data_IF_611819691949
#
_entry.id   IF_611819691949
#
_cell.length_a   1.000
_cell.length_b   1.000
_cell.length_c   1.000
_cell.angle_alpha   90.00
_cell.angle_beta   90.00
_cell.angle_gamma   90.00
#
_symmetry.space_group_name_H-M   'P 1'
#
loop_
_entity.id
_entity.type
_entity.pdbx_description
1 polymer ?
#
# COMPACT_ATOMS: atom_id res chain seq x y z
N UNK A 1 5.22 -12.84 14.45
CA UNK A 1 6.00 -11.51 14.57
C UNK A 1 4.92 -10.80 13.66
N UNK A 2 4.24 -9.60 13.94
CA UNK A 2 3.65 -8.87 13.40
C UNK A 2 4.15 -8.15 12.60
N UNK A 3 3.74 -8.45 11.37
CA UNK A 3 4.92 -7.57 9.79
C UNK A 3 4.18 -6.17 9.19
N UNK A 4 4.50 -5.57 8.94
CA UNK A 4 4.27 -4.18 8.35
C UNK A 4 3.99 -4.92 6.74
N UNK A 5 2.44 -4.96 6.61
CA UNK A 5 1.82 -5.51 5.52
C UNK A 5 1.11 -4.05 4.34
N UNK A 6 1.56 -4.00 3.71
CA UNK A 6 1.05 -3.26 2.37
C UNK A 6 0.76 -3.84 0.99
N UNK A 7 -0.42 -3.45 0.61
CA UNK A 7 -1.35 -4.19 -0.94
C UNK A 7 -1.65 -3.23 -1.98
N UNK A 8 -0.89 -2.97 -3.00
CA UNK A 8 -1.04 -2.04 -3.85
C UNK A 8 -2.01 -2.39 -5.04
N UNK A 9 -3.18 -1.47 -5.09
CA UNK A 9 -4.09 -1.59 -6.22
C UNK A 9 -4.09 -0.53 -6.99
N UNK A 10 -3.68 -0.65 -8.46
CA UNK A 10 -3.63 0.26 -9.37
C UNK A 10 -5.46 1.28 -9.27
N UNK A 11 -5.52 2.32 -10.11
CA UNK A 11 -6.35 2.54 -10.58
C UNK A 11 -8.04 1.84 -10.80
N UNK A 12 -7.07 1.40 -12.00
CA UNK A 12 -8.20 0.23 -12.85
C UNK A 12 -8.70 -0.79 -11.66
N UNK A 13 -7.57 -1.72 -10.64
CA UNK A 13 -7.77 -2.76 -10.22
C UNK A 13 -8.91 -2.57 -8.98
N UNK A 14 -8.25 -0.96 -8.86
CA UNK A 14 -9.38 -0.71 -6.81
C UNK A 14 -10.87 -0.13 -7.90
N UNK A 15 -11.00 -0.29 -9.17
CA UNK A 15 -12.27 0.41 -10.05
C UNK A 15 -12.25 1.71 -9.39
N UNK A 16 -11.32 3.05 -9.09
CA UNK A 16 -11.82 3.83 -8.47
C UNK A 16 -12.62 4.57 -9.38
N UNK A 17 -13.60 5.20 -8.27
CA UNK A 17 -14.15 6.78 -8.62
C UNK A 17 -14.34 7.79 -7.95
N UNK A 18 -13.83 9.15 -8.83
CA UNK A 18 -13.85 10.33 -8.65
C UNK A 18 -15.20 10.87 -8.38
N UNK A 19 -15.89 11.19 -6.95
CA UNK A 19 -16.84 11.46 -6.54
C UNK A 19 -16.40 13.34 -6.18
N UNK A 20 -17.16 14.35 -6.51
CA UNK A 20 -17.21 15.82 -6.00
C UNK A 20 -18.75 15.76 -5.84
N UNK A 21 -18.52 16.48 -4.14
CA UNK A 21 -19.85 17.17 -4.07
C UNK A 21 -19.51 18.30 -3.26
N UNK A 22 -20.95 18.94 -3.39
CA UNK A 22 -20.86 20.44 -2.60
C UNK A 22 -20.61 20.64 -0.94
N UNK A 23 -20.17 21.42 -0.64
CA UNK A 23 -19.57 21.38 1.15
C UNK A 23 -20.87 22.83 1.24
N UNK A 24 -20.89 23.10 2.82
CA UNK A 24 -21.53 24.08 3.80
C UNK A 24 -20.90 25.20 3.31
N UNK A 25 -19.70 24.90 2.78
CA UNK A 25 -18.68 26.80 2.33
C UNK A 25 -19.30 27.30 0.97
N UNK A 26 -19.39 26.35 0.07
CA UNK A 26 -19.73 26.96 -1.28
C UNK A 26 -19.00 26.33 -2.23
N UNK A 27 -18.18 25.76 -1.62
CA UNK A 27 -16.95 24.64 -2.27
C UNK A 27 -17.44 23.46 -2.65
N UNK A 28 -16.60 22.39 -3.34
CA UNK A 28 -16.21 21.29 -3.15
C UNK A 28 -15.22 20.37 -2.73
N UNK A 29 -16.10 19.28 -2.01
CA UNK A 29 -15.18 18.43 -1.47
C UNK A 29 -14.70 17.28 -2.52
N UNK A 30 -13.96 16.79 -2.67
CA UNK A 30 -13.44 15.50 -3.58
C UNK A 30 -13.01 14.48 -2.97
N UNK A 31 -13.72 13.06 -3.49
CA UNK A 31 -13.40 11.71 -2.88
C UNK A 31 -12.80 11.00 -3.71
N UNK A 32 -11.96 10.14 -3.46
CA UNK A 32 -11.50 8.47 -4.21
C UNK A 32 -12.43 7.54 -3.27
N UNK A 33 -13.39 6.74 -4.54
CA UNK A 33 -13.77 5.41 -3.87
C UNK A 33 -13.54 4.41 -4.60
N UNK A 34 -13.40 3.43 -3.98
CA UNK A 34 -12.96 1.94 -4.75
C UNK A 34 -12.38 1.19 -3.68
N UNK A 35 -12.16 -0.29 -3.97
CA UNK A 35 -11.66 -1.13 -3.62
C UNK A 35 -9.99 -0.63 -2.75
N UNK A 36 -10.53 -0.92 -1.40
CA UNK A 36 -8.60 -0.75 -1.01
C UNK A 36 -7.96 -1.98 -0.64
N UNK A 37 -9.19 -3.09 -0.12
CA UNK A 37 -8.57 -4.28 -0.18
C UNK A 37 -9.02 -5.06 -0.97
N UNK A 38 -8.41 -6.27 -1.59
CA UNK A 38 -9.21 -7.57 -1.89
C UNK A 38 -8.90 -9.35 -1.23
N UNK A 39 -9.64 -9.46 -1.05
CA UNK A 39 -9.84 -11.03 -0.47
C UNK A 39 -10.11 -11.98 -0.97
N UNK A 40 -9.36 -13.29 -0.60
CA UNK A 40 -9.68 -14.71 -0.73
C UNK A 40 -8.41 -14.41 -2.44
N UNK A 41 -7.97 -13.92 -2.86
CA UNK A 41 -6.86 -13.71 -4.09
C UNK A 41 -5.81 -13.50 -4.08
N UNK A 42 -4.95 -14.55 -4.32
CA UNK A 42 -3.18 -14.62 -4.03
C UNK A 42 -3.15 -13.38 -4.63
N UNK A 43 -2.61 -11.97 -3.54
CA UNK A 43 -2.07 -10.91 -4.37
C UNK A 43 -0.52 -10.92 -4.99
N UNK A 44 0.09 -9.22 -5.47
CA UNK A 44 1.37 -9.35 -6.16
C UNK A 44 1.89 -9.83 -5.30
N UNK A 45 2.02 -9.65 -3.96
CA UNK A 45 3.16 -10.03 -2.80
C UNK A 45 2.80 -11.44 -1.96
N UNK A 46 2.15 -12.05 -3.18
CA UNK A 46 2.04 -13.82 -2.67
C UNK A 46 1.27 -13.78 -1.21
N UNK A 47 0.58 -13.06 -0.85
CA UNK A 47 -0.56 -12.92 -0.09
C UNK A 47 -1.79 -13.50 -0.32
N UNK A 48 -2.87 -14.00 0.71
CA UNK A 48 -4.16 -14.63 0.72
C UNK A 48 -4.78 -13.72 1.52
N UNK A 49 -5.22 -12.87 1.83
CA UNK A 49 -6.66 -12.29 2.74
C UNK A 49 -7.83 -12.87 3.01
N UNK A 50 -7.88 -13.68 4.07
CA UNK A 50 -9.30 -14.34 4.00
C UNK A 50 -10.12 -13.17 4.16
N UNK A 51 -11.45 -13.47 3.56
CA UNK A 51 -12.26 -12.30 3.76
C UNK A 51 -12.87 -12.09 5.21
N UNK A 52 -12.87 -12.75 5.69
CA UNK A 52 -12.85 -12.41 7.61
C UNK A 52 -12.32 -11.37 7.90
N UNK A 53 -10.81 -12.10 7.55
CA UNK A 53 -9.77 -11.11 8.66
C UNK A 53 -10.40 -9.49 7.92
N UNK A 54 -10.53 -9.44 6.23
CA UNK A 54 -10.90 -8.30 6.23
C UNK A 54 -12.13 -7.58 6.68
N UNK A 55 -13.40 -8.35 6.52
CA UNK A 55 -14.38 -7.95 7.51
C UNK A 55 -14.25 -7.21 8.64
N UNK A 56 -13.08 -8.00 9.50
CA UNK A 56 -12.85 -7.71 11.07
C UNK A 56 -12.23 -6.12 10.73
N UNK A 57 -11.18 -6.06 9.99
CA UNK A 57 -10.57 -5.20 10.16
C UNK A 57 -11.08 -3.82 9.51
N UNK A 58 -12.59 -3.94 8.57
CA UNK A 58 -13.02 -2.83 8.58
C UNK A 58 -14.14 -2.76 8.96
N UNK A 59 -14.76 -3.07 9.94
CA UNK A 59 -15.36 -3.01 11.09
C UNK A 59 -14.66 -2.50 12.37
N UNK A 60 -13.60 -3.15 12.75
CA UNK A 60 -12.31 -1.87 13.42
C UNK A 60 -12.31 -0.73 13.42
N UNK A 61 -11.89 -0.32 12.09
CA UNK A 61 -11.47 0.84 11.40
C UNK A 61 -13.10 2.06 11.60
N UNK A 62 -14.03 1.37 11.08
CA UNK A 62 -15.33 2.04 11.16
C UNK A 62 -15.97 2.38 12.89
N UNK A 63 -15.57 1.53 13.03
CA UNK A 63 -15.71 1.80 14.96
C UNK A 63 -14.88 2.73 15.33
N UNK A 64 -14.05 3.02 15.73
CA UNK A 64 -12.26 4.08 15.30
C UNK A 64 -12.91 5.20 14.71
N UNK A 65 -13.63 5.10 13.57
CA UNK A 65 -14.02 6.60 12.77
C UNK A 65 -15.42 7.10 13.57
N UNK A 66 -16.01 5.79 13.68
CA UNK A 66 -17.05 6.28 14.55
C UNK A 66 -17.00 6.72 15.90
N UNK A 67 -16.28 6.63 16.32
CA UNK A 67 -16.00 6.58 18.05
C UNK A 67 -15.21 8.40 17.69
N UNK A 68 -15.06 9.10 16.58
CA UNK A 68 -14.61 10.28 16.35
C UNK A 68 -12.99 9.93 15.66
N UNK A 69 -12.56 8.76 15.66
CA UNK A 69 -11.04 9.04 15.48
C UNK A 69 -11.02 9.33 13.79
N UNK A 70 -9.87 9.76 13.36
CA UNK A 70 -9.78 10.61 12.01
C UNK A 70 -8.64 9.56 11.80
N UNK A 71 -8.98 8.44 10.96
CA UNK A 71 -7.80 8.16 9.90
C UNK A 71 -7.26 9.05 8.47
N UNK A 72 -6.16 9.07 8.80
CA UNK A 72 -5.66 9.87 8.16
C UNK A 72 -4.60 8.83 6.71
N UNK A 73 -4.82 9.51 5.53
CA UNK A 73 -3.88 9.01 4.62
C UNK A 73 -2.82 10.07 3.83
N UNK A 74 -2.10 9.29 3.12
CA UNK A 74 -0.41 9.66 3.19
C UNK A 74 -0.61 9.79 1.48
N UNK A 75 0.29 10.33 0.90
CA UNK A 75 0.86 10.16 -0.72
C UNK A 75 2.06 9.30 -0.13
N UNK A 76 2.20 8.16 -1.65
CA UNK A 76 3.11 7.87 -1.46
C UNK A 76 3.36 6.52 -0.73
N UNK A 77 4.31 5.87 -0.70
CA UNK A 77 4.29 4.70 0.61
C UNK A 77 5.23 4.54 1.34
N UNK A 78 4.89 5.44 2.70
CA UNK A 78 5.79 5.23 3.58
C UNK A 78 6.40 3.98 3.86
N UNK A 79 7.73 3.65 4.99
CA UNK A 79 7.82 2.56 5.60
C UNK A 79 7.51 2.13 6.99
N UNK A 80 6.70 2.94 7.13
CA UNK A 80 6.55 2.92 8.84
C UNK A 80 5.10 2.58 9.21
N UNK A 81 4.12 2.60 9.92
CA UNK A 81 2.48 2.38 10.06
C UNK A 81 2.75 3.92 11.05
N UNK A 82 3.39 4.89 11.13
CA UNK A 82 3.05 5.88 11.84
C UNK A 82 2.74 6.99 10.84
N UNK A 83 2.18 7.63 10.77
CA UNK A 83 1.29 9.10 9.89
C UNK A 83 2.00 9.90 9.57
N UNK A 84 2.88 10.28 8.66
CA UNK A 84 3.61 11.65 8.54
C UNK A 84 3.00 12.80 8.57
N UNK A 85 2.37 13.31 9.22
CA UNK A 85 1.47 14.90 9.23
C UNK A 85 1.73 15.60 7.34
N UNK A 86 2.99 15.82 7.24
CA UNK A 86 3.20 16.11 6.34
C UNK A 86 3.14 15.70 4.41
N UNK A 87 3.06 14.61 4.86
CA UNK A 87 2.76 13.38 3.60
C UNK A 87 0.85 13.23 3.20
N UNK A 88 -0.07 14.12 4.25
CA UNK A 88 -1.13 13.80 4.94
C UNK A 88 -2.22 14.17 3.59
N UNK A 89 -2.91 13.85 2.98
CA UNK A 89 -3.10 14.14 1.67
C UNK A 89 -4.99 14.13 1.90
N UNK A 90 -5.24 12.98 2.58
CA UNK A 90 -6.48 12.50 2.82
C UNK A 90 -7.01 12.06 4.12
N UNK A 91 -8.94 11.38 4.46
CA UNK A 91 -8.98 10.99 5.32
C UNK A 91 -9.85 10.08 5.20
N UNK A 92 -9.95 9.01 5.62
CA UNK A 92 -11.37 7.84 5.45
C UNK A 92 -12.19 8.32 5.94
N UNK A 93 -13.24 8.58 5.03
CA UNK A 93 -14.52 8.80 5.98
C UNK A 93 -15.50 7.38 6.32
N UNK A 94 -15.00 6.55 5.50
CA UNK A 94 -16.40 5.09 5.40
C UNK A 94 -15.23 4.36 4.93
N UNK A 95 -15.54 2.83 5.42
CA UNK A 95 -15.44 1.32 5.01
C UNK A 95 -16.71 1.02 4.74
N UNK A 96 -16.47 -0.29 3.81
CA UNK A 96 -17.21 -1.04 3.83
C UNK A 96 -16.47 -2.42 3.42
N UNK A 97 -17.58 -3.35 3.15
CA UNK A 97 -17.15 -4.82 2.39
C UNK A 97 -18.21 -5.14 1.51
N UNK A 98 -17.95 -5.02 0.43
CA UNK A 98 -18.82 -5.53 -1.10
C UNK A 98 -18.41 -7.07 -1.53
N UNK A 99 -18.77 -8.27 -1.38
CA UNK A 99 -18.20 -9.18 -1.57
C UNK A 99 -17.27 -10.02 -0.68
N UNK A 100 -16.52 -9.95 -1.64
CA UNK A 100 -15.16 -10.81 -0.56
C UNK A 100 -13.98 -9.08 -0.33
N UNK A 101 -14.23 -7.82 -0.79
CA UNK A 101 -13.54 -6.81 -1.01
C UNK A 101 -13.64 -5.76 0.30
N UNK A 102 -12.86 -4.57 0.52
CA UNK A 102 -12.95 -4.00 1.13
C UNK A 102 -13.09 -2.95 0.52
N UNK A 103 -13.99 -2.03 0.27
CA UNK A 103 -13.84 -0.68 -0.10
C UNK A 103 -13.93 0.23 0.95
N UNK A 104 -13.69 1.90 0.39
CA UNK A 104 -13.37 2.58 0.82
C UNK A 104 -13.79 3.88 0.47
N UNK A 105 -13.97 5.27 1.24
CA UNK A 105 -14.43 6.46 1.05
C UNK A 105 -13.54 7.45 1.38
N UNK A 106 -12.35 7.62 0.73
CA UNK A 106 -11.85 8.86 1.05
C UNK A 106 -11.68 10.32 0.49
N UNK A 107 -11.77 11.09 1.42
CA UNK A 107 -12.33 12.70 1.31
C UNK A 107 -10.89 12.97 1.16
N UNK A 108 -10.74 13.95 0.19
CA UNK A 108 -9.29 14.68 -0.22
C UNK A 108 -8.90 15.92 0.77
N UNK A 109 -8.19 15.93 1.37
CA UNK A 109 -8.05 17.27 2.64
C UNK A 109 -7.28 18.04 1.86
N UNK A 110 -7.50 19.34 2.03
CA UNK A 110 -6.89 21.00 1.37
C UNK A 110 -5.23 20.82 1.85
N UNK A 111 -4.81 20.49 2.62
CA UNK A 111 -3.48 20.11 2.54
C UNK A 111 -2.43 20.28 1.73
N UNK A 112 -1.02 19.95 1.40
CA UNK A 112 -0.40 20.83 0.68
C UNK A 112 -0.45 19.66 -0.16
N UNK A 113 -0.59 17.95 0.02
CA UNK A 113 -0.40 17.01 -0.47
C UNK A 113 -1.71 16.52 -0.91
N UNK A 114 -2.58 17.01 -0.62
CA UNK A 114 -4.29 16.74 -1.01
C UNK A 114 -4.70 17.70 -2.30
N UNK A 115 -4.13 18.64 -2.23
CA UNK A 115 -3.95 20.07 -3.18
C UNK A 115 -3.09 19.16 -4.73
N UNK A 116 -2.13 18.65 -4.46
CA UNK A 116 -1.33 17.60 -5.32
C UNK A 116 -2.44 16.68 -5.91
N UNK A 117 -2.82 15.98 -4.75
CA UNK A 117 -3.69 14.94 -5.94
C UNK A 117 -5.31 15.55 -6.17
N UNK A 118 -5.70 16.41 -5.88
CA UNK A 118 -6.67 16.76 -6.67
C UNK A 118 -6.61 17.55 -7.83
N UNK A 119 -5.14 18.25 -8.15
CA UNK A 119 -4.47 18.45 -9.31
C UNK A 119 -4.28 17.75 -10.15
N UNK A 120 -3.67 16.40 -9.95
CA UNK A 120 -3.50 15.54 -10.31
C UNK A 120 -4.86 14.75 -11.19
N UNK A 121 -6.00 14.64 -10.34
CA UNK A 121 -7.22 13.53 -10.19
C UNK A 121 -8.29 14.58 -11.35
N UNK A 122 -7.99 15.87 -10.88
CA UNK A 122 -8.80 16.88 -12.09
C UNK A 122 -8.26 17.39 -13.37
N UNK A 123 -6.63 16.80 -13.36
CA UNK A 123 -6.11 16.39 -15.09
C UNK A 123 -5.85 15.03 -15.33
N UNK A 124 -6.68 14.54 -15.02
CA UNK A 124 -7.01 13.13 -15.51
C UNK A 124 -5.99 12.05 -15.27
N UNK A 125 -5.12 12.42 -14.11
CA UNK A 125 -4.03 11.40 -13.58
C UNK A 125 -4.62 10.27 -12.92
N UNK A 126 -4.56 8.75 -13.53
CA UNK A 126 -5.34 7.89 -12.32
C UNK A 126 -3.95 7.31 -11.64
N UNK A 127 -4.63 8.08 -10.27
CA UNK A 127 -3.61 7.00 -9.06
C UNK A 127 -4.66 6.05 -8.46
N UNK A 128 -3.61 5.10 -8.31
CA UNK A 128 -3.95 4.04 -7.33
C UNK A 128 -4.32 3.77 -6.00
N UNK A 129 -4.54 3.31 -5.06
CA UNK A 129 -4.49 3.26 -4.03
C UNK A 129 -3.57 1.81 -2.65
N UNK A 130 -3.02 1.92 -1.70
CA UNK A 130 -3.30 0.95 -1.14
C UNK A 130 -2.94 0.70 0.21
N UNK A 131 -3.31 -0.08 0.67
CA UNK A 131 -3.97 -0.46 2.12
C UNK A 131 -2.26 -0.69 3.24
N UNK A 132 -2.27 -0.40 4.16
CA UNK A 132 -1.08 -0.12 4.83
C UNK A 132 -1.56 -0.62 6.08
N UNK A 133 -1.39 -1.87 6.82
CA UNK A 133 -1.30 -2.18 8.25
C UNK A 133 -0.27 -2.92 8.87
N UNK A 134 -0.81 -3.80 10.24
CA UNK A 134 -0.44 -4.97 10.00
C UNK A 134 -0.90 -6.51 10.60
N UNK A 135 0.07 -7.44 10.60
CA UNK A 135 -0.34 -8.95 10.43
C UNK A 135 0.50 -10.05 10.72
N UNK A 136 -0.15 -11.31 10.87
CA UNK A 136 0.59 -12.21 10.56
C UNK A 136 1.11 -12.84 9.23
N UNK A 137 1.74 -13.56 8.89
CA UNK A 137 1.31 -14.30 7.47
C UNK A 137 2.07 -15.38 7.71
N UNK A 138 1.75 -16.67 7.14
CA UNK A 138 1.56 -18.02 7.60
C UNK A 138 3.18 -18.45 6.42
N UNK A 139 3.71 -18.98 7.30
CA UNK A 139 5.21 -19.55 6.35
C UNK A 139 5.25 -20.81 5.85
N UNK A 140 4.18 -21.09 5.85
CA UNK A 140 3.77 -22.66 5.00
C UNK A 140 3.87 -22.94 3.28
N UNK A 141 4.49 -21.49 3.01
CA UNK A 141 4.27 -21.21 1.55
C UNK A 141 2.52 -20.76 0.60
N UNK A 142 1.69 -20.70 1.82
CA UNK A 142 0.39 -20.79 1.56
C UNK A 142 0.11 -18.96 1.19
N UNK A 143 0.64 -18.30 2.29
CA UNK A 143 1.01 -16.45 2.00
C UNK A 143 -0.30 -16.14 2.99
N UNK A 144 -1.44 -17.11 3.84
CA UNK A 144 -2.72 -16.69 4.25
C UNK A 144 -2.23 -15.49 5.71
N UNK A 145 -2.93 -14.40 5.39
CA UNK A 145 -2.70 -13.50 6.71
C UNK A 145 -3.94 -13.68 7.21
N UNK A 146 -3.42 -13.45 8.50
CA UNK A 146 -3.90 -13.40 9.77
C UNK A 146 -3.78 -12.18 11.14
N UNK A 147 -4.99 -11.84 11.82
CA UNK A 147 -4.47 -11.00 12.75
C UNK A 147 -4.33 -9.36 12.29
N UNK A 148 -4.93 -9.60 10.76
CA UNK A 148 -4.85 -8.37 10.24
C UNK A 148 -5.59 -6.80 10.39
N UNK A 149 -4.89 -6.00 10.68
CA UNK A 149 -5.24 -4.45 11.18
C UNK A 149 -4.98 -3.61 10.41
N UNK A 150 -5.96 -2.86 9.83
CA UNK A 150 -5.55 -1.84 8.70
C UNK A 150 -5.44 -0.74 9.68
N UNK A 151 -4.32 0.20 8.96
CA UNK A 151 -3.88 1.52 9.89
C UNK A 151 -4.32 2.80 9.11
N UNK A 152 -4.09 2.06 7.62
CA UNK A 152 -4.95 3.32 6.51
C UNK A 152 -5.08 3.26 5.44
N UNK A 153 -5.23 3.50 4.61
CA UNK A 153 -5.03 3.45 2.98
C UNK A 153 -4.47 4.78 2.36
N UNK A 154 -3.23 4.17 1.80
CA UNK A 154 -2.37 5.48 0.84
C UNK A 154 -2.91 5.82 -0.58
N UNK A 155 -2.85 6.63 -1.02
CA UNK A 155 -2.20 7.27 -2.29
C UNK A 155 -1.44 7.20 -2.97
N UNK A 156 -1.09 6.80 -4.34
CA UNK A 156 0.10 6.20 -4.32
C UNK A 156 0.01 6.11 -6.20
N UNK A 157 0.59 6.54 -6.61
CA UNK A 157 1.14 6.62 -8.60
C UNK A 157 0.87 5.10 -9.26
N UNK A 158 -0.02 5.31 -10.06
CA UNK A 158 0.04 3.78 -10.67
C UNK A 158 1.39 3.28 -11.08
N UNK A 159 1.79 2.02 -10.96
CA UNK A 159 3.06 2.06 -11.37
C UNK A 159 3.56 1.74 -13.27
N UNK A 160 3.96 2.70 -13.59
CA UNK A 160 3.84 3.03 -14.98
C UNK A 160 4.68 1.78 -16.44
N UNK A 161 4.77 0.42 -15.53
CA UNK A 161 5.19 -0.75 -16.62
C UNK A 161 4.85 -1.55 -15.88
N UNK A 162 3.81 -2.83 -16.68
CA UNK A 162 3.38 -3.84 -15.89
C UNK A 162 4.93 -4.98 -15.97
N UNK A 163 5.01 -4.88 -14.43
CA UNK A 163 6.00 -5.44 -13.85
C UNK A 163 6.67 -4.78 -13.28
N UNK A 164 6.67 -3.57 -12.77
CA UNK A 164 7.36 -2.86 -11.64
C UNK A 164 6.77 -2.81 -10.08
N UNK A 165 5.73 -4.07 -9.95
CA UNK A 165 5.38 -4.66 -8.85
C UNK A 165 6.59 -4.92 -7.57
N UNK A 166 6.71 -4.54 -7.09
CA UNK A 166 8.02 -4.96 -6.18
C UNK A 166 7.59 -6.84 -5.75
N UNK A 167 8.59 -7.73 -5.83
CA UNK A 167 8.47 -8.97 -6.01
C UNK A 167 8.19 -9.38 -4.14
N UNK A 168 7.78 -9.85 -4.08
CA UNK A 168 7.59 -10.53 -2.24
C UNK A 168 9.02 -10.40 -1.82
N UNK A 169 10.01 -11.19 -2.40
CA UNK A 169 11.47 -10.52 -2.14
C UNK A 169 11.78 -8.93 -1.84
N UNK A 170 11.77 -8.39 -2.17
CA UNK A 170 11.63 -6.76 -2.43
C UNK A 170 10.85 -6.80 -0.78
N UNK A 171 9.94 -7.18 -0.74
CA UNK A 171 9.09 -6.36 0.54
C UNK A 171 9.51 -6.99 1.72
N UNK A 172 9.59 -7.92 1.73
CA UNK A 172 10.95 -8.62 2.96
C UNK A 172 11.69 -8.21 3.01
N UNK A 173 12.74 -7.67 2.11
CA UNK A 173 14.11 -7.09 2.52
C UNK A 173 13.64 -5.60 3.00
N UNK A 174 12.80 -4.86 2.34
CA UNK A 174 12.38 -3.21 2.91
C UNK A 174 12.20 -3.25 4.24
N UNK A 175 11.25 -4.76 4.89
CA UNK A 175 10.85 -5.07 6.58
C UNK A 175 12.49 -5.48 7.24
N UNK A 176 13.39 -5.53 6.43
CA UNK A 176 14.73 -5.99 7.26
C UNK A 176 15.02 -4.95 7.04
N UNK A 177 16.48 -4.45 8.70
CA UNK A 177 16.86 -3.63 8.73
C UNK A 177 18.39 -3.87 7.53
N UNK A 178 18.36 -2.79 7.54
CA UNK A 178 19.22 -2.26 6.09
C UNK A 178 18.91 -2.62 4.51
N UNK A 179 17.73 -3.45 4.68
CA UNK A 179 16.70 -4.20 3.31
C UNK A 179 16.71 -3.11 2.48
N UNK A 180 16.30 -1.43 2.89
CA UNK A 180 16.70 -0.78 1.77
C UNK A 180 18.31 0.04 1.00
N UNK A 181 18.88 -0.12 1.85
CA UNK A 181 20.60 -0.01 0.87
C UNK A 181 20.04 -1.19 0.09
N UNK A 182 20.27 -2.37 0.51
CA UNK A 182 20.56 -3.91 0.03
C UNK A 182 19.52 -3.72 -1.62
N UNK A 183 18.21 -3.12 -1.50
CA UNK A 183 17.36 -2.43 -2.95
C UNK A 183 18.00 -1.73 -3.77
N UNK A 184 18.45 -0.59 -3.05
CA UNK A 184 18.92 0.45 -3.74
C UNK A 184 20.29 0.08 -4.90
N UNK A 185 21.41 -0.43 -4.06
CA UNK A 185 22.29 -1.66 -4.77
C UNK A 185 21.88 -2.41 -5.41
N UNK A 186 20.67 -3.73 -5.27
CA UNK A 186 20.20 -3.95 -6.69
C UNK A 186 19.88 -3.47 -7.60
N UNK A 187 19.28 -2.03 -7.63
CA UNK A 187 18.99 -1.12 -8.87
C UNK A 187 20.34 -0.61 -9.67
N UNK A 188 21.18 -0.55 -8.91
CA UNK A 188 22.51 0.07 -9.29
C UNK A 188 22.97 -0.68 -10.21
N UNK A 189 22.73 -2.15 -9.45
CA UNK A 189 23.45 -3.16 -10.16
C UNK A 189 22.82 -3.57 -11.63
N UNK A 190 21.52 -3.49 -12.01
CA UNK A 190 20.61 -4.16 -12.94
C UNK A 190 21.63 -3.61 -13.80
N UNK A 191 22.10 -2.65 -14.27
CA UNK A 191 22.69 -1.36 -15.16
C UNK A 191 24.33 -1.67 -15.78
N UNK A 192 25.03 -2.69 -14.29
CA UNK A 192 26.48 -2.47 -14.66
C UNK A 192 26.68 -4.12 -14.37
N UNK A 193 27.10 -4.50 -15.74
CA UNK A 193 27.40 -5.97 -16.11
C UNK A 193 28.79 -6.40 -15.42
N UNK A 194 29.80 -5.56 -15.03
CA UNK A 194 31.18 -5.21 -14.19
C UNK A 194 30.84 -5.47 -13.25
N UNK A 195 29.41 -4.74 -12.07
CA UNK A 195 29.32 -5.68 -10.57
C UNK A 195 28.85 -6.02 -10.57
N UNK A 196 27.35 -6.95 -11.69
CA UNK A 196 26.75 -8.08 -11.59
C UNK A 196 27.83 -8.79 -11.46
N UNK A 197 29.09 -9.49 -12.28
CA UNK A 197 30.20 -10.26 -12.65
C UNK A 197 30.94 -10.22 -11.29
N UNK A 198 31.03 -9.21 -10.99
CA UNK A 198 31.99 -9.09 -9.20
C UNK A 198 31.17 -9.86 -7.62
N UNK A 199 29.81 -9.00 -7.83
CA UNK A 199 28.54 -10.05 -6.86
C UNK A 199 28.67 -11.39 -7.34
N UNK A 200 28.40 -12.09 -8.18
CA UNK A 200 28.49 -12.98 -8.69
C UNK A 200 29.62 -14.42 -8.18
N UNK A 201 30.86 -13.45 -8.36
CA UNK A 201 32.29 -14.54 -8.25
C UNK A 201 32.28 -14.27 -6.83
N UNK A 202 31.71 -13.28 -6.07
CA UNK A 202 32.58 -13.14 -4.59
C UNK A 202 31.08 -14.27 -4.08
N UNK A 203 29.75 -14.21 -4.61
CA UNK A 203 28.83 -15.37 -3.97
C UNK A 203 29.18 -16.35 -3.77
N UNK A 204 29.93 -16.85 -5.47
CA UNK A 204 30.72 -18.12 -5.55
C UNK A 204 32.08 -18.96 -4.68
N UNK A 205 32.58 -17.60 -4.20
CA UNK A 205 33.48 -17.81 -3.19
C UNK A 205 32.97 -17.99 -1.85
N UNK A 206 31.80 -17.25 -1.54
CA UNK A 206 31.58 -17.27 -0.22
C UNK A 206 30.65 -18.69 -0.06
N UNK A 207 30.03 -19.29 -1.16
CA UNK A 207 29.87 -20.55 -0.98
C UNK A 207 30.69 -21.72 -0.96
N UNK A 208 31.66 -21.56 -1.92
CA UNK A 208 32.70 -22.89 -1.29
C UNK A 208 33.71 -22.58 -0.46
N UNK A 209 33.74 -21.78 0.38
CA UNK A 209 34.74 -21.21 1.81
C UNK A 209 33.47 -21.60 2.72
N UNK A 210 32.17 -22.25 2.45
CA UNK A 210 31.38 -22.80 3.65
C UNK A 210 31.23 -24.22 3.38
N UNK A 211 32.08 -24.97 2.36
CA UNK A 211 32.32 -26.53 2.24
C UNK A 211 33.45 -26.64 2.59
#
# INVERSE_FOLDING_TARGET
MLLNLRENLTFDQAKMVIESTENDKGGKDLYLKGICIQGGVKNANMRVYPVTEIGRAVNTLNDQITGGYSVLGEVDHPEGLNINLDRVSHMITEMWMDGPNGYGKLKILPTPMGQLVSTMLESGVKLGVSSRGSGNVTEDGTGQVSDYEIITVDVVAQPSAPGAYPTPIYEHLLNTRGGYKAMNLARELEGDTKAQNYLKNSLVNIIKGLQ
#
